data_IF_357092236862
#
_entry.id   IF_357092236862
#
_cell.length_a   1.000
_cell.length_b   1.000
_cell.length_c   1.000
_cell.angle_alpha   90.00
_cell.angle_beta   90.00
_cell.angle_gamma   90.00
#
_symmetry.space_group_name_H-M   'P 1'
#
loop_
_entity.id
_entity.type
_entity.pdbx_description
1 polymer ?
#
# COMPACT_ATOMS: atom_id res chain seq x y z
N UNK A 1 23.40 -7.45 -16.28
CA UNK A 1 22.18 -8.11 -15.78
C UNK A 1 22.42 -8.28 -14.23
N UNK A 2 21.53 -7.11 -13.65
CA UNK A 2 21.71 -6.83 -12.30
C UNK A 2 20.80 -8.05 -11.76
N UNK A 3 20.91 -8.53 -10.59
CA UNK A 3 19.82 -9.87 -10.25
C UNK A 3 19.35 -8.67 -8.99
N UNK A 4 18.02 -8.34 -9.32
CA UNK A 4 17.27 -7.42 -8.61
C UNK A 4 17.15 -8.44 -7.55
N UNK A 5 17.35 -8.26 -6.46
CA UNK A 5 17.41 -9.23 -4.63
C UNK A 5 16.11 -8.54 -4.53
N UNK A 6 15.20 -8.93 -3.25
CA UNK A 6 14.18 -8.90 -2.75
C UNK A 6 14.94 -7.47 -2.12
N UNK A 7 14.11 -6.28 -2.11
CA UNK A 7 14.73 -5.49 -0.72
C UNK A 7 14.21 -5.23 0.23
N UNK A 8 13.47 -6.01 1.50
CA UNK A 8 13.66 -5.77 2.86
C UNK A 8 13.45 -4.42 3.78
N UNK A 9 12.45 -3.64 2.91
CA UNK A 9 12.96 -2.05 3.39
C UNK A 9 11.87 -2.24 5.05
N UNK A 10 11.11 -2.98 5.20
CA UNK A 10 10.07 -2.97 6.37
C UNK A 10 9.60 -3.66 7.42
N UNK A 11 10.45 -4.95 7.44
CA UNK A 11 10.31 -5.60 8.39
C UNK A 11 10.99 -4.96 9.81
N UNK A 12 11.59 -4.26 9.90
CA UNK A 12 12.48 -3.50 11.38
C UNK A 12 10.88 -2.54 12.45
N UNK A 13 9.89 -2.34 11.73
CA UNK A 13 9.00 -1.91 12.17
C UNK A 13 7.51 -1.97 12.31
N UNK A 14 7.70 -3.49 12.40
CA UNK A 14 6.13 -4.40 12.26
C UNK A 14 5.09 -3.89 13.25
N UNK A 15 5.40 -3.96 14.50
CA UNK A 15 4.37 -3.47 15.52
C UNK A 15 3.92 -2.04 15.52
N UNK A 16 4.83 -0.63 15.64
CA UNK A 16 4.21 0.47 15.12
C UNK A 16 4.11 0.73 14.32
N UNK A 17 4.62 -0.19 13.03
CA UNK A 17 3.30 -0.02 11.59
C UNK A 17 1.97 -0.33 11.68
N UNK A 18 1.59 -1.19 12.76
CA UNK A 18 0.19 -2.01 12.78
C UNK A 18 -0.31 -0.67 13.61
N UNK A 19 0.41 -0.03 14.16
CA UNK A 19 -0.91 0.81 14.99
C UNK A 19 -0.93 1.68 14.62
N UNK A 20 -0.06 2.57 13.66
CA UNK A 20 0.46 3.90 13.41
C UNK A 20 -0.30 4.23 12.04
N UNK A 21 -0.76 2.74 11.14
CA UNK A 21 -1.16 3.17 9.33
C UNK A 21 -2.60 3.15 9.67
N UNK A 22 -3.15 4.22 8.47
CA UNK A 22 -4.47 3.97 8.30
C UNK A 22 -4.71 2.95 7.12
N UNK A 23 -6.28 2.58 7.85
CA UNK A 23 -7.11 1.19 6.93
C UNK A 23 -8.11 1.31 6.31
N UNK A 24 -7.67 1.04 5.16
CA UNK A 24 -8.42 0.89 4.00
C UNK A 24 -10.44 0.81 4.07
N UNK A 25 -10.70 1.67 3.47
CA UNK A 25 -12.61 1.60 3.81
C UNK A 25 -12.88 0.29 3.38
N UNK A 26 -13.86 0.58 4.03
CA UNK A 26 -15.03 -0.69 3.58
C UNK A 26 -15.78 -0.05 1.90
N UNK A 27 -15.52 0.81 1.68
CA UNK A 27 -16.50 1.54 0.27
C UNK A 27 -15.41 0.85 -0.58
N UNK A 28 -13.76 0.77 -0.83
CA UNK A 28 -12.76 0.32 -1.39
C UNK A 28 -13.33 -1.32 -1.88
N UNK A 29 -13.55 -1.77 -0.83
CA UNK A 29 -13.75 -3.35 -1.25
C UNK A 29 -14.59 -4.08 -1.42
N UNK A 30 -15.86 -2.82 -1.17
CA UNK A 30 -17.38 -3.01 -1.53
C UNK A 30 -17.58 -2.99 -3.10
N UNK A 31 -16.61 -1.29 -3.49
CA UNK A 31 -16.64 -1.50 -5.13
C UNK A 31 -15.69 -1.82 -5.68
N UNK A 32 -14.65 -2.67 -5.24
CA UNK A 32 -13.83 -3.77 -5.95
C UNK A 32 -14.47 -5.04 -5.98
N UNK A 33 -15.18 -5.84 -5.21
CA UNK A 33 -16.28 -6.52 -5.57
C UNK A 33 -17.36 -6.73 -6.44
N UNK A 34 -17.84 -5.47 -6.22
CA UNK A 34 -19.17 -4.85 -7.61
C UNK A 34 -18.60 -4.80 -8.85
N UNK A 35 -17.17 -5.14 -9.34
CA UNK A 35 -16.77 -4.80 -10.20
C UNK A 35 -15.96 -6.26 -11.02
N UNK A 36 -15.90 -6.99 -10.05
CA UNK A 36 -15.62 -8.72 -10.49
C UNK A 36 -16.32 -9.34 -10.68
N UNK A 37 -16.51 -10.30 -11.98
CA UNK A 37 -17.43 -11.85 -12.39
C UNK A 37 -18.04 -12.58 -11.16
N UNK A 38 -17.24 -12.66 -9.75
CA UNK A 38 -17.78 -13.28 -8.76
C UNK A 38 -16.65 -13.14 -7.43
N UNK A 39 -16.94 -12.96 -6.13
CA UNK A 39 -16.69 -13.18 -5.27
C UNK A 39 -16.36 -14.17 -4.55
N UNK A 40 -15.55 -15.17 -5.35
CA UNK A 40 -14.76 -16.54 -5.20
C UNK A 40 -13.69 -16.28 -4.79
N UNK A 41 -13.06 -16.10 -4.84
CA UNK A 41 -11.57 -16.47 -4.59
C UNK A 41 -10.98 -14.63 -5.18
N UNK A 42 -9.90 -13.85 -4.38
CA UNK A 42 -9.19 -13.13 -4.21
C UNK A 42 -7.69 -12.94 -4.08
N UNK A 43 -6.74 -12.76 -5.07
CA UNK A 43 -5.61 -12.49 -4.18
C UNK A 43 -5.24 -10.97 -4.40
N UNK A 44 -4.69 -10.94 -2.72
CA UNK A 44 -4.20 -9.71 -2.30
C UNK A 44 -2.25 -9.87 -2.29
N UNK A 45 -2.05 -9.62 -3.37
CA UNK A 45 -0.88 -9.85 -4.24
C UNK A 45 0.42 -8.40 -3.18
N UNK A 46 1.63 -8.96 -2.78
CA UNK A 46 2.72 -8.16 -1.90
C UNK A 46 1.31 -7.67 -0.79
N UNK A 47 0.97 -8.63 0.04
CA UNK A 47 0.01 -8.34 1.10
C UNK A 47 0.33 -7.30 2.31
N UNK A 48 2.13 -7.74 2.59
CA UNK A 48 2.41 -7.51 3.84
C UNK A 48 2.15 -7.73 5.00
N UNK A 49 1.79 -7.35 6.07
CA UNK A 49 0.83 -8.19 7.36
C UNK A 49 -0.59 -8.24 6.86
N UNK A 50 -1.31 -8.02 6.08
CA UNK A 50 -2.89 -8.53 5.36
C UNK A 50 -3.24 -7.21 5.67
N UNK A 51 -2.93 -5.89 5.72
CA UNK A 51 -4.24 -5.24 6.05
C UNK A 51 -5.50 -5.03 4.84
N UNK A 52 -5.29 -4.96 3.89
CA UNK A 52 -5.85 -5.27 2.51
C UNK A 52 -6.59 -6.86 2.61
N UNK A 53 -5.84 -8.07 2.60
CA UNK A 53 -6.40 -8.67 2.69
C UNK A 53 -7.41 -9.23 3.48
N UNK A 54 -7.39 -8.57 4.84
CA UNK A 54 -8.57 -8.77 5.69
C UNK A 54 -9.90 -7.96 5.39
N UNK A 55 -9.99 -6.80 4.37
CA UNK A 55 -10.96 -6.29 3.85
C UNK A 55 -11.44 -6.67 2.77
N UNK A 56 -10.30 -7.45 1.97
CA UNK A 56 -11.26 -7.98 1.04
C UNK A 56 -11.91 -9.73 1.34
N UNK A 57 -11.71 -10.17 2.67
CA UNK A 57 -12.34 -11.10 3.18
C UNK A 57 -13.53 -11.00 3.83
N UNK A 58 -13.95 -9.96 3.52
CA UNK A 58 -15.46 -9.29 4.03
C UNK A 58 -16.38 -8.85 2.88
N UNK A 59 -15.72 -9.15 1.65
CA UNK A 59 -16.59 -9.57 0.23
C UNK A 59 -16.24 -10.37 -0.50
N UNK A 60 -15.33 -11.07 -0.09
CA UNK A 60 -14.74 -12.83 -1.07
C UNK A 60 -14.49 -13.75 -0.24
N UNK A 61 -15.01 -14.86 -0.31
CA UNK A 61 -15.49 -16.22 0.20
C UNK A 61 -14.05 -16.74 0.60
N UNK A 62 -12.89 -16.53 -0.43
CA UNK A 62 -11.44 -16.64 0.23
C UNK A 62 -10.69 -16.07 -0.52
N UNK A 63 -9.47 -15.65 0.22
CA UNK A 63 -8.41 -14.49 0.15
C UNK A 63 -6.71 -15.40 0.13
N UNK A 64 -6.29 -15.57 -1.21
CA UNK A 64 -4.88 -15.45 -1.10
C UNK A 64 -3.84 -14.42 -0.91
N UNK A 65 -3.36 -14.39 0.15
CA UNK A 65 -2.60 -13.10 0.32
C UNK A 65 -1.03 -13.77 0.58
N UNK A 66 -0.03 -13.08 -0.40
CA UNK A 66 1.18 -13.75 -0.28
C UNK A 66 1.97 -12.00 -0.24
N UNK A 67 2.38 -12.47 0.08
CA UNK A 67 4.38 -11.59 0.23
C UNK A 67 5.88 -12.48 -0.02
N UNK A 68 6.80 -11.67 -0.42
CA UNK A 68 8.34 -12.30 -0.49
C UNK A 68 8.63 -12.23 0.68
N UNK A 69 8.39 -11.55 1.44
CA UNK A 69 8.87 -11.39 3.18
C UNK A 69 8.26 -12.39 3.88
N UNK A 70 9.05 -13.35 4.42
CA UNK A 70 8.59 -14.24 5.11
C UNK A 70 8.34 -12.99 6.65
N UNK A 71 9.07 -12.77 6.83
CA UNK A 71 8.39 -11.60 8.42
C UNK A 71 7.42 -11.19 8.27
N UNK A 72 6.69 -10.27 6.75
CA UNK A 72 5.70 -10.12 7.30
C UNK A 72 4.21 -11.07 7.20
N UNK A 73 4.74 -12.34 6.68
CA UNK A 73 4.03 -12.94 6.62
C UNK A 73 3.57 -13.56 8.14
N UNK A 74 4.58 -13.49 9.16
CA UNK A 74 4.69 -14.03 10.25
C UNK A 74 3.75 -12.96 11.14
N UNK A 75 4.01 -11.85 10.72
CA UNK A 75 3.13 -11.03 11.51
C UNK A 75 1.64 -10.43 10.77
N UNK A 76 1.06 -11.65 10.10
CA UNK A 76 -0.38 -11.52 9.65
C UNK A 76 -0.77 -11.94 10.66
N UNK A 77 -2.32 -11.21 10.50
CA UNK A 77 -3.06 -11.62 11.56
C UNK A 77 -3.72 -12.91 11.04
N UNK A 78 -3.94 -13.93 12.00
CA UNK A 78 -4.71 -15.50 11.30
C UNK A 78 -6.03 -14.74 10.97
N UNK A 79 -6.84 -15.07 10.00
CA UNK A 79 -8.07 -14.98 9.74
C UNK A 79 -8.73 -16.57 9.02
N UNK A 80 -10.24 -17.27 9.71
CA UNK A 80 -10.47 -18.06 8.52
C UNK A 80 -10.26 -17.89 7.19
N UNK A 81 -10.87 -17.07 6.53
CA UNK A 81 -10.87 -16.45 5.20
C UNK A 81 -9.57 -16.71 4.65
N UNK A 82 -8.53 -16.44 5.02
CA UNK A 82 -7.45 -16.04 3.91
C UNK A 82 -6.69 -16.45 4.48
N UNK A 83 -5.48 -17.45 3.22
CA UNK A 83 -4.42 -18.02 3.27
C UNK A 83 -2.99 -17.06 3.06
N UNK A 84 -2.31 -17.18 4.21
CA UNK A 84 -1.17 -16.21 3.76
C UNK A 84 -0.37 -17.34 3.40
N UNK A 85 1.06 -16.96 2.67
CA UNK A 85 1.74 -17.18 2.11
C UNK A 85 3.19 -16.81 1.56
N UNK A 86 4.27 -17.44 1.17
CA UNK A 86 5.61 -16.34 1.36
C UNK A 86 5.97 -16.60 -0.57
N UNK A 87 5.45 -15.83 -1.19
CA UNK A 87 6.12 -16.30 -2.39
C UNK A 87 5.82 -14.64 -3.33
N UNK A 88 6.72 -14.96 -4.26
CA UNK A 88 6.83 -13.32 -5.41
C UNK A 88 5.54 -12.92 -5.86
N UNK A 89 5.27 -12.05 -6.19
CA UNK A 89 4.64 -11.21 -7.32
C UNK A 89 4.66 -11.96 -8.39
N UNK A 90 5.62 -12.17 -8.81
CA UNK A 90 5.96 -12.39 -10.33
C UNK A 90 5.98 -13.79 -11.01
N UNK A 91 5.68 -14.57 -10.04
CA UNK A 91 5.80 -16.31 -10.25
C UNK A 91 5.02 -16.81 -9.01
N UNK A 92 4.06 -17.89 -9.28
CA UNK A 92 3.28 -17.82 -7.96
C UNK A 92 2.97 -19.37 -8.66
N UNK A 93 2.38 -20.48 -7.65
CA UNK A 93 1.91 -21.88 -7.66
C UNK A 93 0.53 -21.51 -8.27
N UNK A 94 0.28 -20.89 -8.39
CA UNK A 94 -1.29 -20.81 -8.33
C UNK A 94 -2.05 -21.13 -9.89
N UNK A 95 -2.66 -22.21 -9.94
CA UNK A 95 -3.53 -22.21 -11.27
C UNK A 95 -3.95 -21.63 -11.73
N UNK A 96 -4.34 -21.74 -12.99
CA UNK A 96 -4.88 -21.09 -14.17
C UNK A 96 -5.99 -20.12 -13.95
N UNK A 97 -6.66 -19.03 -14.92
CA UNK A 97 -7.86 -18.73 -14.53
C UNK A 97 -8.59 -19.28 -13.32
N UNK A 98 -8.14 -18.62 -12.04
CA UNK A 98 -9.10 -19.21 -10.76
C UNK A 98 -9.38 -17.70 -9.82
N UNK A 99 -8.42 -16.60 -10.02
CA UNK A 99 -8.92 -15.65 -9.48
C UNK A 99 -9.91 -14.66 -10.18
N UNK A 100 -10.85 -13.85 -9.63
CA UNK A 100 -11.93 -12.67 -9.90
C UNK A 100 -11.41 -11.35 -9.81
N UNK A 101 -10.42 -11.22 -8.61
CA UNK A 101 -10.16 -10.39 -8.13
C UNK A 101 -8.30 -10.75 -7.95
N UNK A 102 -6.92 -9.80 -8.46
CA UNK A 102 -5.89 -9.34 -8.37
C UNK A 102 -5.90 -8.00 -7.27
N UNK A 103 -5.84 -7.83 -6.36
CA UNK A 103 -5.14 -6.73 -5.60
C UNK A 103 -4.11 -6.63 -5.40
N UNK A 104 -3.19 -5.18 -5.28
CA UNK A 104 -1.75 -4.93 -5.55
C UNK A 104 -1.78 -3.43 -4.58
N UNK A 105 -2.22 -3.54 -3.11
CA UNK A 105 -1.86 -2.55 -2.75
C UNK A 105 -0.77 -1.97 -1.96
N UNK A 106 -0.04 -0.47 -1.97
CA UNK A 106 1.02 -0.11 -1.77
C UNK A 106 2.30 -0.77 -2.29
N UNK A 107 2.46 -1.76 -3.43
CA UNK A 107 3.25 -2.60 -3.75
C UNK A 107 3.81 -2.48 -4.93
N UNK A 108 3.13 -1.97 -6.09
CA UNK A 108 3.32 -2.64 -7.59
C UNK A 108 4.29 -1.81 -8.05
N UNK A 109 4.79 -0.91 -7.50
CA UNK A 109 6.16 0.30 -7.64
C UNK A 109 7.44 -0.74 -7.80
N UNK A 110 7.17 -1.94 -6.99
CA UNK A 110 8.95 -2.38 -6.58
C UNK A 110 8.85 -4.08 -7.79
N UNK A 111 7.42 -3.61 -8.53
CA UNK A 111 7.55 -5.46 -9.53
C UNK A 111 8.62 -5.45 -10.53
N UNK A 112 8.71 -6.06 -11.38
CA UNK A 112 8.97 -6.47 -12.75
C UNK A 112 7.56 -6.59 -13.29
N UNK A 113 7.08 -5.24 -13.56
CA UNK A 113 5.96 -5.15 -14.17
C UNK A 113 5.93 -6.31 -15.94
N UNK A 114 6.42 -6.26 -16.82
CA UNK A 114 6.22 -7.68 -17.48
C UNK A 114 6.20 -9.26 -17.15
N UNK A 115 6.73 -9.65 -16.03
CA UNK A 115 6.45 -11.02 -15.50
C UNK A 115 5.26 -10.51 -14.62
N UNK A 116 5.17 -9.77 -13.87
CA UNK A 116 3.94 -9.49 -13.26
C UNK A 116 2.57 -9.42 -13.94
N UNK A 117 2.36 -8.67 -14.50
CA UNK A 117 1.60 -8.89 -15.95
C UNK A 117 1.00 -9.67 -16.55
N UNK A 118 2.06 -10.70 -16.88
CA UNK A 118 2.18 -12.06 -17.53
C UNK A 118 1.32 -12.83 -16.47
N UNK A 119 1.98 -12.87 -15.20
CA UNK A 119 1.01 -13.71 -14.06
C UNK A 119 0.02 -13.57 -13.88
N UNK A 120 -0.52 -12.09 -13.68
CA UNK A 120 -1.82 -11.71 -13.59
C UNK A 120 -2.64 -12.22 -14.87
N UNK A 121 -2.16 -12.01 -15.59
CA UNK A 121 -3.04 -12.51 -16.88
C UNK A 121 -3.21 -14.57 -16.60
N UNK A 122 -2.13 -14.77 -16.25
CA UNK A 122 -2.61 -16.45 -16.17
C UNK A 122 -3.42 -16.43 -15.11
N UNK A 123 -3.43 -15.77 -14.04
CA UNK A 123 -3.98 -16.72 -13.08
C UNK A 123 -5.10 -16.01 -12.58
N UNK A 124 -5.42 -15.10 -13.55
CA UNK A 124 -7.16 -14.25 -13.32
C UNK A 124 -7.90 -15.02 -14.25
N UNK A 125 -9.18 -15.04 -14.39
CA UNK A 125 -10.23 -15.98 -14.92
C UNK A 125 -11.01 -14.57 -16.25
N UNK A 126 -11.82 -15.24 -16.77
CA UNK A 126 -12.23 -14.65 -17.59
C UNK A 126 -13.24 -13.16 -16.98
N UNK A 127 -13.20 -12.19 -17.70
CA UNK A 127 -13.60 -10.96 -16.70
C UNK A 127 -12.98 -10.39 -15.35
N UNK A 128 -12.37 -11.57 -14.55
CA UNK A 128 -11.64 -10.77 -13.55
C UNK A 128 -10.67 -9.75 -13.45
N UNK A 129 -10.40 -8.76 -12.51
CA UNK A 129 -10.09 -7.44 -12.38
C UNK A 129 -8.59 -7.49 -11.62
N UNK A 130 -7.76 -6.93 -12.20
CA UNK A 130 -6.32 -6.13 -11.15
C UNK A 130 -6.75 -4.51 -10.83
N UNK A 131 -6.28 -4.60 -9.13
CA UNK A 131 -6.62 -3.18 -8.94
C UNK A 131 -5.16 -3.01 -8.53
N UNK A 132 -4.54 -2.26 -8.73
CA UNK A 132 -3.56 -1.02 -8.29
C UNK A 132 -3.68 -0.15 -7.29
N UNK A 133 -3.98 -0.06 -5.92
CA UNK A 133 -4.25 0.80 -4.83
C UNK A 133 -2.72 1.31 -4.33
N UNK A 134 -2.80 2.53 -4.08
CA UNK A 134 -1.75 3.70 -3.18
C UNK A 134 -2.34 4.64 -2.28
N UNK A 135 -1.89 4.49 -0.99
CA UNK A 135 -2.59 6.53 -0.73
C UNK A 135 -1.02 7.61 -0.95
N UNK A 136 -1.24 8.85 -1.26
CA UNK A 136 -0.91 9.88 -1.29
C UNK A 136 -0.40 10.16 -0.03
N UNK A 137 0.50 11.36 0.23
CA UNK A 137 0.80 12.29 1.28
C UNK A 137 -0.91 12.61 1.58
N UNK A 138 -0.59 12.63 3.25
CA UNK A 138 -1.96 12.90 4.32
C UNK A 138 -2.22 14.22 4.24
N UNK A 139 -3.23 14.86 3.96
CA UNK A 139 -3.86 15.90 4.18
C UNK A 139 -4.55 16.56 5.84
N UNK A 140 -4.53 17.21 6.43
CA UNK A 140 -5.53 17.74 7.56
C UNK A 140 -5.52 18.99 7.77
N UNK A 141 -5.26 19.93 7.68
CA UNK A 141 -5.21 21.55 7.71
C UNK A 141 -3.76 22.34 6.82
N UNK A 142 -4.64 23.40 6.10
CA UNK A 142 -3.27 23.95 5.60
C UNK A 142 -2.00 24.34 6.26
N UNK A 143 -2.11 24.33 7.65
CA UNK A 143 -1.24 24.83 8.21
C UNK A 143 -0.56 23.50 8.73
N UNK A 144 -1.22 22.74 9.02
CA UNK A 144 -0.32 21.08 9.09
C UNK A 144 0.23 20.72 8.13
N UNK A 145 -0.68 20.88 6.64
CA UNK A 145 -0.12 20.62 5.39
C UNK A 145 1.13 21.14 4.85
N UNK A 146 0.97 22.59 5.16
CA UNK A 146 2.27 23.28 4.62
C UNK A 146 3.97 23.02 5.76
N UNK A 147 3.36 22.75 6.82
CA UNK A 147 4.69 21.76 7.66
C UNK A 147 5.23 20.63 7.34
N UNK A 148 3.63 19.77 6.76
CA UNK A 148 4.20 18.47 6.16
C UNK A 148 4.96 18.68 4.92
N UNK A 149 4.84 19.79 3.78
CA UNK A 149 4.92 19.56 2.80
C UNK A 149 6.35 19.74 2.63
N UNK A 150 6.98 21.10 3.08
CA UNK A 150 8.03 21.49 3.90
C UNK A 150 9.37 20.38 4.40
N UNK A 151 8.53 19.04 5.19
CA UNK A 151 9.24 18.28 5.53
C UNK A 151 9.58 17.33 4.24
N UNK A 152 8.18 16.87 3.88
CA UNK A 152 8.28 15.88 2.77
C UNK A 152 9.33 15.75 2.01
N UNK A 153 9.40 17.04 0.87
CA UNK A 153 10.27 16.86 -0.36
C UNK A 153 11.68 17.12 -0.06
N UNK A 154 12.06 18.75 1.03
CA UNK A 154 13.19 19.51 0.74
C UNK A 154 13.99 18.26 2.03
N UNK A 155 13.44 17.54 2.60
CA UNK A 155 14.25 16.79 4.11
C UNK A 155 14.67 15.69 3.54
N UNK A 156 13.29 14.62 3.33
CA UNK A 156 13.34 13.57 2.90
C UNK A 156 13.29 13.39 1.32
N UNK A 157 13.28 14.07 0.55
CA UNK A 157 13.11 13.84 -0.76
C UNK A 157 14.68 13.53 -1.24
N UNK A 158 15.32 13.28 -0.81
CA UNK A 158 17.12 12.36 -1.20
C UNK A 158 17.05 11.15 -0.34
N UNK A 159 16.37 10.58 0.36
CA UNK A 159 16.35 9.65 1.28
C UNK A 159 15.10 8.47 0.77
N UNK A 160 13.99 8.94 -0.34
CA UNK A 160 13.02 8.28 -1.04
C UNK A 160 13.53 7.51 -1.91
N UNK A 161 12.98 6.13 -2.14
CA UNK A 161 13.42 5.07 -2.78
C UNK A 161 12.74 5.28 -4.07
N UNK A 162 13.93 5.31 -5.56
CA UNK A 162 13.72 6.19 -6.53
C UNK A 162 12.47 5.49 -7.38
N UNK A 163 11.61 4.35 -6.87
CA UNK A 163 10.80 3.80 -7.28
C UNK A 163 9.58 4.48 -6.96
N UNK A 164 9.70 5.19 -5.83
CA UNK A 164 8.33 5.93 -5.48
C UNK A 164 7.89 6.92 -6.24
N UNK A 165 8.14 7.80 -7.20
CA UNK A 165 8.15 8.37 -8.29
C UNK A 165 6.81 7.81 -9.09
N UNK A 166 6.78 6.48 -9.27
CA UNK A 166 5.46 6.03 -9.17
C UNK A 166 4.45 6.29 -8.64
N UNK A 167 4.30 6.37 -7.22
CA UNK A 167 3.10 7.04 -6.62
C UNK A 167 3.02 8.58 -6.90
N UNK A 168 4.13 9.49 -7.21
CA UNK A 168 4.54 10.67 -6.98
C UNK A 168 3.45 10.45 -8.38
N UNK A 169 3.63 10.19 -9.58
CA UNK A 169 2.59 9.71 -10.54
C UNK A 169 1.76 9.75 -10.98
N UNK A 170 0.82 9.36 -9.51
CA UNK A 170 -0.88 8.22 -9.23
C UNK A 170 -0.48 7.06 -9.64
N UNK A 171 0.57 5.98 -10.38
CA UNK A 171 0.42 5.25 -11.17
C UNK A 171 0.38 5.20 -12.29
N UNK A 172 0.33 6.71 -12.96
CA UNK A 172 -0.08 6.83 -14.33
C UNK A 172 1.22 6.47 -15.72
N UNK A 173 2.54 6.47 -14.98
CA UNK A 173 3.15 5.70 -15.80
C UNK A 173 3.58 4.34 -15.45
N UNK A 174 2.61 3.42 -15.18
CA UNK A 174 2.90 2.06 -15.19
C UNK A 174 1.75 1.85 -15.93
N UNK A 175 2.63 1.00 -17.31
CA UNK A 175 1.88 0.57 -18.71
C UNK A 175 0.82 -0.41 -18.22
N UNK A 176 -0.41 -0.13 -18.11
CA UNK A 176 -1.26 -1.50 -17.60
C UNK A 176 -1.82 -2.48 -19.13
N UNK A 177 -1.02 -3.11 -19.18
CA UNK A 177 -1.48 -4.39 -20.50
C UNK A 177 -2.80 -4.48 -21.01
N UNK A 178 -4.21 -3.85 -19.77
CA UNK A 178 -5.20 -4.48 -19.88
C UNK A 178 -6.68 -3.22 -20.25
N UNK A 179 -7.75 -3.60 -19.88
CA UNK A 179 -8.55 -2.28 -20.59
C UNK A 179 -9.05 -1.62 -18.93
N UNK A 180 -9.02 -0.34 -18.66
CA UNK A 180 -9.00 0.82 -17.79
C UNK A 180 -10.28 1.10 -17.27
N UNK A 181 -11.40 0.32 -15.91
CA UNK A 181 -11.88 0.68 -15.42
C UNK A 181 -11.99 1.86 -14.45
N UNK A 182 -12.96 2.83 -14.72
CA UNK A 182 -12.99 4.20 -14.23
C UNK A 182 -13.39 3.64 -12.21
N UNK A 183 -12.20 4.34 -12.01
CA UNK A 183 -12.17 4.20 -10.33
C UNK A 183 -13.02 5.56 -9.84
N UNK A 184 -13.42 4.91 -8.84
CA UNK A 184 -14.40 6.29 -8.03
C UNK A 184 -13.08 7.14 -6.84
N UNK A 185 -13.53 8.23 -6.30
CA UNK A 185 -12.05 9.08 -6.00
C UNK A 185 -12.78 8.30 -4.03
N UNK A 186 -12.15 7.39 -3.70
CA UNK A 186 -11.72 7.08 -2.45
C UNK A 186 -10.98 7.79 -1.88
N UNK A 187 -11.09 7.74 -0.08
CA UNK A 187 -10.08 7.92 0.80
C UNK A 187 -9.79 7.21 2.12
N UNK A 188 -8.69 7.43 2.53
CA UNK A 188 -8.72 7.13 3.83
C UNK A 188 -8.64 8.01 4.81
N UNK A 189 -9.37 8.04 5.96
CA UNK A 189 -9.02 8.83 6.80
C UNK A 189 -9.03 7.95 8.49
N UNK A 190 -8.69 9.11 9.09
CA UNK A 190 -8.12 8.14 10.58
C UNK A 190 -8.33 9.84 11.69
N UNK A 191 -9.08 9.39 12.86
CA UNK A 191 -8.66 10.75 13.80
C UNK A 191 -7.63 10.63 14.71
N UNK A 192 -6.68 11.29 14.85
CA UNK A 192 -5.66 11.57 15.35
C UNK A 192 -5.03 12.79 15.92
N UNK A 193 -4.19 12.61 17.22
CA UNK A 193 -3.55 13.56 17.31
C UNK A 193 -1.85 13.73 16.60
N UNK A 194 -0.93 14.79 17.21
CA UNK A 194 -0.16 15.01 16.61
C UNK A 194 0.51 14.09 16.79
N UNK A 195 0.95 13.48 18.05
CA UNK A 195 1.43 12.15 18.55
C UNK A 195 1.55 10.68 17.61
N UNK A 196 0.08 10.52 17.03
CA UNK A 196 -0.25 9.10 16.20
C UNK A 196 0.26 9.53 14.96
N UNK A 197 0.25 11.14 14.54
CA UNK A 197 0.61 11.00 13.10
C UNK A 197 2.15 11.21 13.20
N UNK A 198 2.87 11.97 14.22
CA UNK A 198 4.18 11.85 14.40
C UNK A 198 4.58 9.70 14.40
N UNK A 199 3.79 9.45 14.88
CA UNK A 199 4.44 7.60 15.04
C UNK A 199 4.00 6.93 13.65
N UNK A 200 3.59 7.45 13.12
CA UNK A 200 3.11 7.03 11.19
C UNK A 200 4.20 7.86 10.55
N UNK A 201 4.58 8.85 10.94
CA UNK A 201 6.29 9.35 9.90
C UNK A 201 7.71 8.81 10.24
N UNK A 202 7.21 8.06 11.92
CA UNK A 202 8.29 7.08 12.04
C UNK A 202 8.61 5.82 11.16
N UNK A 203 7.25 5.53 10.60
CA UNK A 203 7.14 4.06 9.61
C UNK A 203 7.64 4.64 8.45
N UNK A 204 7.95 6.08 8.28
CA UNK A 204 8.45 6.00 6.80
C UNK A 204 9.61 5.52 6.67
N UNK A 205 10.06 5.15 5.00
CA UNK A 205 11.37 4.19 4.89
C UNK A 205 12.77 5.34 4.58
N UNK A 206 11.88 6.70 4.11
CA UNK A 206 12.91 7.79 4.01
C UNK A 206 13.29 8.20 5.37
N UNK A 207 12.10 8.25 6.82
CA UNK A 207 12.85 8.53 7.86
C UNK A 207 13.66 7.24 8.67
N UNK A 208 13.78 6.40 8.74
CA UNK A 208 15.18 5.72 8.58
C UNK A 208 15.80 5.41 7.55
N UNK A 209 16.19 5.79 6.58
CA UNK A 209 17.28 5.47 5.96
C UNK A 209 18.22 7.13 6.20
N UNK A 210 17.56 8.30 6.30
CA UNK A 210 18.14 9.60 6.49
C UNK A 210 19.05 9.23 7.60
N UNK A 211 18.21 8.45 8.80
CA UNK A 211 19.06 8.08 10.39
C UNK A 211 20.28 7.23 10.05
N UNK A 212 20.10 6.06 9.48
CA UNK A 212 20.97 5.17 8.95
C UNK A 212 22.26 5.70 8.10
N UNK A 213 21.91 7.22 7.31
CA UNK A 213 23.07 7.45 6.07
C UNK A 213 23.35 8.52 7.36
N UNK A 214 23.08 9.30 7.78
CA UNK A 214 23.32 10.88 8.56
C UNK A 214 23.60 10.85 10.25
N UNK A 215 22.84 9.38 10.55
CA UNK A 215 22.84 9.39 12.04
C UNK A 215 22.22 10.55 12.61
N UNK A 216 21.66 10.89 12.22
CA UNK A 216 20.63 12.36 12.66
C UNK A 216 18.99 11.91 12.43
N UNK A 217 18.25 12.30 13.06
CA UNK A 217 16.98 11.97 13.53
C UNK A 217 16.23 13.02 13.00
N UNK A 218 15.47 13.07 11.43
CA UNK A 218 15.34 14.17 10.49
C UNK A 218 13.84 14.51 11.36
N UNK A 219 13.15 13.96 12.01
CA UNK A 219 11.94 14.37 13.20
C UNK A 219 12.36 14.75 14.12
N UNK A 220 13.17 15.32 14.84
CA UNK A 220 13.72 16.68 15.85
C UNK A 220 13.52 17.55 15.67
N UNK A 221 13.98 17.86 14.35
CA UNK A 221 13.48 19.42 13.71
C UNK A 221 12.30 19.60 13.24
N UNK A 222 11.29 18.14 13.34
CA UNK A 222 9.64 18.38 12.46
C UNK A 222 8.80 18.76 13.73
N UNK A 223 8.86 17.63 14.88
CA UNK A 223 8.47 17.39 15.65
C UNK A 223 7.39 18.66 16.19
N UNK A 224 7.60 19.31 16.71
CA UNK A 224 7.86 20.83 17.45
C UNK A 224 7.09 21.57 16.72
N UNK A 225 7.12 21.81 15.41
CA UNK A 225 6.36 22.75 14.36
C UNK A 225 5.50 21.90 13.97
N UNK A 226 5.24 20.41 13.85
CA UNK A 226 4.05 19.91 13.42
C UNK A 226 3.13 19.93 15.36
N UNK A 227 3.37 20.00 16.25
CA UNK A 227 2.98 20.06 17.25
C UNK A 227 1.86 21.50 17.17
N UNK A 228 2.51 22.80 17.41
CA UNK A 228 2.25 24.02 17.02
C UNK A 228 1.48 23.97 15.96
N UNK A 229 1.07 23.72 14.68
CA UNK A 229 0.45 23.73 13.99
C UNK A 229 -0.88 22.80 13.82
N UNK A 230 -0.94 21.64 14.70
CA UNK A 230 -1.77 20.59 15.18
C UNK A 230 -2.52 21.21 15.90
N UNK A 231 -2.16 22.05 16.88
CA UNK A 231 -3.11 22.45 17.89
C UNK A 231 -3.09 20.88 19.11
N UNK A 232 -4.34 21.37 19.82
CA UNK A 232 -5.24 20.47 21.18
C UNK A 232 -6.27 19.63 20.05
N UNK A 233 -5.52 18.28 21.24
CA UNK A 233 -6.84 17.12 20.42
C UNK A 233 -6.52 16.68 19.12
N UNK A 234 -7.58 16.00 18.77
CA UNK A 234 -7.79 14.93 17.73
C UNK A 234 -8.19 15.95 16.12
N UNK A 235 -7.38 15.37 15.16
CA UNK A 235 -8.06 15.91 13.85
C UNK A 235 -8.48 14.82 12.77
N UNK A 236 -9.24 15.00 12.15
CA UNK A 236 -9.59 14.31 10.46
C UNK A 236 -8.10 13.91 9.54
N UNK A 237 -7.83 12.97 9.82
CA UNK A 237 -6.29 12.89 8.95
C UNK A 237 -6.61 12.24 7.46
N UNK A 238 -6.52 12.79 6.36
CA UNK A 238 -7.14 12.41 5.30
C UNK A 238 -5.88 11.54 3.83
N UNK A 239 -6.05 10.33 3.35
CA UNK A 239 -5.04 9.95 2.80
C UNK A 239 -6.08 9.68 1.56
N UNK A 240 -5.79 10.58 0.15
CA UNK A 240 -6.21 10.29 -0.77
C UNK A 240 -6.00 9.26 -1.61
N UNK A 241 -6.71 7.94 -1.84
CA UNK A 241 -6.19 6.94 -2.77
C UNK A 241 -6.09 6.63 -4.40
N UNK A 242 -4.79 6.78 -4.76
CA UNK A 242 -4.70 6.69 -6.10
C UNK A 242 -5.47 5.06 -6.41
N UNK A 243 -6.00 4.93 -6.85
CA UNK A 243 -6.81 3.43 -7.43
C UNK A 243 -7.07 3.21 -9.36
N UNK A 244 -6.07 2.20 -9.54
CA UNK A 244 -7.05 2.20 -10.66
C UNK A 244 -6.86 0.72 -10.98
N UNK A 245 -7.87 -0.03 -11.69
CA UNK A 245 -8.46 -0.87 -12.03
C UNK A 245 -8.40 -0.92 -13.39
N UNK A 246 -8.39 -2.44 -13.70
CA UNK A 246 -8.55 -2.37 -15.38
C UNK A 246 -9.15 -4.21 -15.08
N UNK A 247 -9.78 -4.50 -16.23
CA UNK A 247 -10.06 -6.27 -17.01
C UNK A 247 -8.91 -6.82 -17.53
N UNK A 248 -8.62 -7.65 -16.81
CA UNK A 248 -7.46 -8.96 -16.99
C UNK A 248 -7.77 -9.65 -18.50
N UNK A 249 -8.89 -10.14 -19.01
CA UNK A 249 -9.46 -10.62 -19.64
C UNK A 249 -10.63 -10.66 -20.49
#
# INVERSE_FOLDING_TARGET
VAKGGFKDNFSNVADAYRRNRPIYPDELFSWLASITPGQDLAWDCACGNGQAAVGLATQFRRVCATDASARQIENAEPHPNIDYSVVPAERTSFGDDIFDLVLVAQAVHWFDFVSFFAEVKRVGREGSVLALAAYELHRVTPEVDAVTDAFYEPVLGPYWQPERRHIQAGYRDIPLPFEEIAAPAVHMTAEWTAEECIGFLYTWSSVSRCRDETGIDPLEVFTDPLRRAWGRGTRTVRWPLILRAARIK
#
